data_IF_063257696741
#
_entry.id   IF_063257696741
#
_cell.length_a   1.000
_cell.length_b   1.000
_cell.length_c   1.000
_cell.angle_alpha   90.00
_cell.angle_beta   90.00
_cell.angle_gamma   90.00
#
_symmetry.space_group_name_H-M   'P 1'
#
loop_
_entity.id
_entity.type
_entity.pdbx_description
1 polymer ?
#
# COMPACT_ATOMS: atom_id res chain seq x y z
N UNK A 1 -12.80 -15.70 -12.36
CA UNK A 1 -12.20 -15.62 -11.35
C UNK A 1 -13.03 -14.10 -10.57
N UNK A 2 -13.82 -14.16 -9.51
CA UNK A 2 -14.42 -12.97 -8.90
C UNK A 2 -13.41 -11.97 -8.43
N UNK A 3 -13.23 -10.64 -8.36
CA UNK A 3 -12.40 -9.64 -7.37
C UNK A 3 -14.04 -8.76 -6.88
N UNK A 4 -13.31 -8.73 -5.46
CA UNK A 4 -13.78 -7.44 -4.66
C UNK A 4 -13.13 -6.04 -4.59
N UNK A 5 -13.10 -5.49 -4.97
CA UNK A 5 -12.25 -4.13 -5.08
C UNK A 5 -13.11 -3.06 -4.11
N UNK A 6 -11.90 -2.40 -3.00
CA UNK A 6 -12.28 -2.03 -2.51
C UNK A 6 -11.66 -0.14 -2.72
N UNK A 7 -12.40 0.54 -3.16
CA UNK A 7 -11.95 2.06 -3.64
C UNK A 7 -12.49 3.39 -3.31
N UNK A 8 -11.87 3.86 -2.03
CA UNK A 8 -12.83 5.13 -1.63
C UNK A 8 -12.72 6.55 -2.56
N UNK A 9 -11.59 6.30 -3.20
CA UNK A 9 -11.39 7.63 -4.51
C UNK A 9 -12.20 7.77 -5.03
N UNK A 10 -12.55 6.23 -5.47
CA UNK A 10 -13.59 6.26 -6.70
C UNK A 10 -12.93 6.38 -8.34
N UNK A 11 -11.96 6.13 -8.03
CA UNK A 11 -11.07 6.57 -9.38
C UNK A 11 -11.14 5.64 -10.24
N UNK A 12 -10.89 4.14 -9.44
CA UNK A 12 -10.99 2.40 -10.06
C UNK A 12 -12.20 2.48 -10.86
N UNK A 13 -13.52 3.19 -10.47
CA UNK A 13 -14.56 2.90 -10.92
C UNK A 13 -14.43 3.46 -12.72
N UNK A 14 -13.78 4.37 -13.04
CA UNK A 14 -13.64 4.93 -14.18
C UNK A 14 -12.63 3.90 -15.21
N UNK A 15 -11.96 2.89 -14.49
CA UNK A 15 -10.34 2.28 -14.82
C UNK A 15 -10.82 0.92 -14.77
N UNK A 16 -11.97 0.05 -14.15
CA UNK A 16 -12.20 -1.17 -14.44
C UNK A 16 -13.46 -1.21 -15.20
N UNK A 17 -13.01 -2.24 -16.14
CA UNK A 17 -14.01 -2.72 -17.28
C UNK A 17 -14.71 -4.13 -17.56
N UNK A 18 -13.77 -5.26 -15.90
CA UNK A 18 -14.66 -6.20 -15.88
C UNK A 18 -15.73 -6.59 -15.44
N UNK A 19 -16.36 -7.11 -15.97
CA UNK A 19 -17.85 -7.67 -15.60
C UNK A 19 -17.40 -8.13 -14.62
N UNK A 20 -16.82 -9.08 -14.09
CA UNK A 20 -16.00 -10.33 -13.27
C UNK A 20 -15.93 -9.34 -11.41
N UNK A 21 -15.69 -7.92 -11.58
CA UNK A 21 -15.51 -7.21 -10.55
C UNK A 21 -16.56 -6.29 -9.44
N UNK A 22 -16.86 -6.51 -8.83
CA UNK A 22 -17.65 -5.99 -7.09
C UNK A 22 -16.78 -4.67 -6.91
N UNK A 23 -17.25 -3.47 -7.56
CA UNK A 23 -16.34 -2.28 -7.14
C UNK A 23 -17.53 -2.11 -5.64
N UNK A 24 -16.76 -1.71 -4.42
CA UNK A 24 -17.25 -1.09 -3.42
C UNK A 24 -16.30 0.15 -3.00
N UNK A 25 -16.89 1.52 -2.35
CA UNK A 25 -16.46 2.61 -2.18
C UNK A 25 -16.37 2.74 -0.88
N UNK A 26 -16.17 1.62 0.16
CA UNK A 26 -16.39 2.29 1.92
C UNK A 26 -16.11 0.68 2.45
N UNK A 27 -14.58 0.78 3.36
CA UNK A 27 -14.45 -0.62 4.20
C UNK A 27 -15.42 -1.65 4.80
N UNK A 28 -16.24 -0.39 5.34
CA UNK A 28 -18.01 -1.62 6.06
C UNK A 28 -18.24 -2.46 4.97
N UNK A 29 -18.69 -1.46 3.59
CA UNK A 29 -19.34 -2.16 2.60
C UNK A 29 -18.27 -3.55 2.11
N UNK A 30 -17.46 -3.24 2.02
CA UNK A 30 -15.84 -4.54 1.45
C UNK A 30 -15.98 -5.17 2.04
N UNK A 31 -15.77 -5.53 4.00
CA UNK A 31 -15.94 -6.25 4.37
C UNK A 31 -17.35 -7.28 4.70
N UNK A 32 -18.78 -6.50 4.24
CA UNK A 32 -20.19 -7.14 4.06
C UNK A 32 -19.94 -7.65 2.97
N UNK A 33 -19.36 -7.18 2.12
CA UNK A 33 -19.20 -8.09 0.47
C UNK A 33 -18.59 -9.20 0.80
N UNK A 34 -17.02 -9.37 1.51
CA UNK A 34 -16.79 -10.08 1.01
C UNK A 34 -16.95 -11.39 2.02
N UNK A 35 -17.95 -11.40 3.19
CA UNK A 35 -18.43 -12.37 3.70
C UNK A 35 -19.23 -12.98 2.61
N UNK A 36 -20.47 -12.16 2.17
CA UNK A 36 -21.68 -12.08 1.24
C UNK A 36 -21.56 -13.53 -0.07
N UNK A 37 -20.03 -12.63 -0.93
CA UNK A 37 -19.75 -12.87 -2.17
C UNK A 37 -18.78 -13.90 -2.22
N UNK A 38 -18.13 -13.94 -1.06
CA UNK A 38 -16.82 -15.07 -0.98
C UNK A 38 -16.07 -14.79 -2.37
N UNK A 39 -15.58 -13.83 -2.64
CA UNK A 39 -13.93 -13.84 -3.76
C UNK A 39 -13.24 -14.44 -3.99
N UNK A 40 -12.64 -14.97 -4.67
CA UNK A 40 -11.74 -15.46 -4.91
C UNK A 40 -10.47 -14.18 -4.28
N UNK A 41 -10.31 -13.09 -4.57
CA UNK A 41 -9.21 -12.00 -4.23
C UNK A 41 -10.24 -10.78 -3.38
N UNK A 42 -9.76 -9.73 -2.69
CA UNK A 42 -9.82 -8.85 -2.60
C UNK A 42 -8.83 -7.98 -2.60
N UNK A 43 -9.34 -6.70 -3.86
CA UNK A 43 -8.15 -6.01 -4.16
C UNK A 43 -8.48 -4.30 -3.23
N UNK A 44 -7.85 -3.99 -2.19
CA UNK A 44 -8.00 -2.67 -1.29
C UNK A 44 -7.01 -1.40 -2.29
N UNK A 45 -7.45 -0.56 -2.65
CA UNK A 45 -6.63 0.45 -3.26
C UNK A 45 -5.96 1.76 -2.43
N UNK A 46 -4.86 2.11 -2.09
CA UNK A 46 -4.04 2.99 -1.42
C UNK A 46 -3.95 4.26 -2.40
N UNK A 47 -5.11 4.84 -2.79
CA UNK A 47 -4.82 6.02 -3.59
C UNK A 47 -4.31 7.55 -2.71
N UNK A 48 -4.28 8.61 -3.33
CA UNK A 48 -4.24 9.98 -2.65
C UNK A 48 -5.72 10.13 -1.41
N UNK A 49 -5.84 9.94 -0.64
CA UNK A 49 -6.71 10.08 0.69
C UNK A 49 -6.71 10.78 1.61
N UNK A 50 -7.37 10.81 2.56
CA UNK A 50 -6.45 11.31 4.09
C UNK A 50 -5.90 10.66 4.72
N UNK A 51 -4.96 10.92 5.54
CA UNK A 51 -4.93 9.86 6.65
C UNK A 51 -5.31 8.76 7.54
N UNK A 52 -6.79 9.28 8.05
CA UNK A 52 -7.59 8.75 8.85
C UNK A 52 -7.84 7.71 7.62
N UNK A 53 -8.23 7.53 6.36
CA UNK A 53 -9.10 7.18 5.31
C UNK A 53 -7.68 5.50 5.01
N UNK A 54 -7.07 6.52 5.02
CA UNK A 54 -5.44 5.45 4.66
C UNK A 54 -6.00 4.17 5.95
N UNK A 55 -5.93 4.92 7.43
CA UNK A 55 -5.82 3.67 8.36
C UNK A 55 -6.87 3.02 8.69
N UNK A 56 -8.26 3.42 8.18
CA UNK A 56 -8.86 2.53 8.05
C UNK A 56 -9.60 1.74 6.83
N UNK A 57 -8.75 1.79 5.83
CA UNK A 57 -8.41 0.70 4.96
C UNK A 57 -7.26 -0.11 5.23
N UNK A 58 -6.09 0.65 6.51
CA UNK A 58 -5.36 -1.06 6.99
C UNK A 58 -6.20 -1.80 8.02
N UNK A 59 -6.97 -1.19 8.79
CA UNK A 59 -8.00 -1.77 9.41
C UNK A 59 -8.61 -2.81 9.24
N UNK A 60 -9.01 -2.57 8.06
CA UNK A 60 -10.20 -3.54 7.00
C UNK A 60 -9.37 -4.74 6.50
N UNK A 61 -8.19 -4.39 6.51
CA UNK A 61 -6.84 -5.55 6.23
C UNK A 61 -7.38 -6.43 7.25
N UNK A 62 -6.64 -5.94 8.43
CA UNK A 62 -6.68 -6.86 9.21
C UNK A 62 -8.10 -7.39 9.52
N UNK A 63 -9.82 -6.45 9.50
CA UNK A 63 -10.76 -7.58 9.81
C UNK A 63 -10.53 -8.36 8.58
N UNK A 64 -10.41 -8.70 7.34
CA UNK A 64 -10.91 -9.08 6.53
C UNK A 64 -9.82 -10.58 6.78
N UNK A 65 -8.69 -10.37 7.17
CA UNK A 65 -7.48 -11.70 8.03
C UNK A 65 -7.91 -12.03 9.43
N UNK A 66 -8.65 -11.65 10.04
CA UNK A 66 -9.16 -12.07 11.52
C UNK A 66 -10.26 -12.76 11.11
N UNK A 67 -11.11 -12.04 10.75
CA UNK A 67 -12.20 -13.02 10.20
C UNK A 67 -12.64 -14.59 9.89
N UNK A 68 -13.48 -15.31 10.73
CA UNK A 68 -13.26 -16.68 10.21
C UNK A 68 -13.85 -17.09 9.05
N UNK A 69 -15.20 -15.87 8.35
CA UNK A 69 -15.80 -16.34 6.87
C UNK A 69 -14.81 -15.61 5.70
N UNK A 70 -13.76 -14.61 6.04
CA UNK A 70 -12.81 -14.03 5.20
C UNK A 70 -11.39 -14.43 5.45
N UNK A 71 -11.13 -14.87 5.98
CA UNK A 71 -9.31 -14.99 6.41
C UNK A 71 -9.01 -15.87 5.31
N UNK A 72 -9.41 -16.86 4.33
CA UNK A 72 -8.83 -17.32 3.72
C UNK A 72 -8.53 -17.08 2.16
N UNK A 73 -9.59 -15.70 2.18
CA UNK A 73 -9.28 -14.83 0.60
C UNK A 73 -7.72 -14.49 0.78
N UNK A 74 -7.71 -14.09 -0.48
CA UNK A 74 -6.34 -13.29 -1.18
C UNK A 74 -5.98 -11.91 -0.83
N UNK A 75 -5.81 -11.28 -0.07
CA UNK A 75 -5.88 -9.81 -0.08
C UNK A 75 -4.45 -8.65 -0.18
N UNK A 76 -5.01 -7.71 -1.65
CA UNK A 76 -3.75 -7.48 -2.74
C UNK A 76 -3.85 -5.70 -1.96
N UNK A 77 -2.97 -5.00 -1.81
CA UNK A 77 -2.77 -3.96 -1.69
C UNK A 77 -2.19 -2.96 -2.57
N UNK A 78 -3.09 -2.16 -3.16
CA UNK A 78 -2.36 -1.17 -4.46
C UNK A 78 -2.15 -0.01 -3.72
N UNK A 79 -0.67 0.35 -3.90
CA UNK A 79 -0.45 0.96 -3.03
C UNK A 79 0.29 2.33 -4.26
N UNK A 80 -0.20 3.58 -4.29
CA UNK A 80 0.53 5.27 -5.37
C UNK A 80 1.64 5.68 -4.62
N UNK A 81 2.40 5.36 -3.69
CA UNK A 81 3.49 5.60 -3.05
C UNK A 81 4.28 4.27 -2.33
N UNK A 82 5.25 4.88 -1.97
CA UNK A 82 6.14 3.62 -1.44
C UNK A 82 6.54 4.30 0.08
N UNK A 83 5.88 3.85 0.40
CA UNK A 83 5.36 4.48 1.54
C UNK A 83 5.86 3.81 2.92
N UNK A 84 6.79 2.71 3.14
CA UNK A 84 7.12 1.99 4.08
C UNK A 84 6.39 1.90 5.54
N UNK A 85 5.92 2.77 6.49
CA UNK A 85 5.24 2.44 7.57
C UNK A 85 4.08 1.77 6.87
N UNK A 86 3.06 2.36 5.75
CA UNK A 86 2.15 1.53 5.53
C UNK A 86 2.24 0.46 5.17
N UNK A 87 3.61 -0.14 3.96
CA UNK A 87 3.74 -1.40 3.60
C UNK A 87 4.04 -2.15 5.08
N UNK A 88 4.56 -1.79 6.37
CA UNK A 88 5.04 -2.54 7.35
C UNK A 88 3.45 -2.88 8.53
N UNK A 89 2.26 -1.83 8.73
CA UNK A 89 1.32 -2.26 9.13
C UNK A 89 0.33 -2.80 8.05
N UNK A 90 0.52 -3.19 6.52
CA UNK A 90 0.10 -4.16 6.03
C UNK A 90 0.23 -5.55 6.12
N UNK A 91 1.77 -5.70 6.92
CA UNK A 91 2.38 -6.76 6.63
C UNK A 91 1.60 -7.29 7.87
N UNK A 92 1.98 -6.41 9.16
CA UNK A 92 1.24 -6.77 10.82
C UNK A 92 -0.39 -7.05 10.70
N UNK A 93 -1.04 -6.47 9.45
CA UNK A 93 -2.43 -6.77 9.18
C UNK A 93 -2.57 -8.46 8.69
N UNK A 94 -1.66 -8.97 8.10
CA UNK A 94 -1.67 -10.28 7.30
C UNK A 94 -2.00 -9.99 6.33
N UNK A 95 -1.31 -9.06 5.28
CA UNK A 95 -1.58 -8.86 3.78
C UNK A 95 -0.55 -9.46 3.27
N UNK A 96 -0.57 -10.10 2.12
CA UNK A 96 0.48 -11.19 1.40
C UNK A 96 0.69 -10.51 0.39
N UNK A 97 0.48 -9.14 0.23
CA UNK A 97 1.07 -8.64 -1.34
C UNK A 97 0.39 -7.71 -1.48
N UNK A 98 1.14 -6.75 -1.87
CA UNK A 98 1.70 -4.85 -2.03
C UNK A 98 2.28 -5.08 -3.24
N UNK A 99 1.49 -4.15 -4.27
CA UNK A 99 1.88 -3.89 -5.60
C UNK A 99 1.65 -2.57 -5.86
N UNK A 100 3.18 -1.66 -6.19
CA UNK A 100 2.93 0.02 -6.72
C UNK A 100 2.51 0.12 -7.58
N UNK A 101 1.11 1.13 -7.64
CA UNK A 101 1.29 1.78 -9.04
C UNK A 101 1.76 2.61 -9.63
N UNK A 102 2.54 2.58 -11.29
CA UNK A 102 2.76 3.45 -11.16
C UNK A 102 2.60 5.20 -12.01
N UNK A 103 3.60 5.89 -11.35
CA UNK A 103 2.64 7.28 -11.46
C UNK A 103 2.87 7.77 -13.25
N UNK A 104 1.50 7.22 -13.86
CA UNK A 104 1.73 7.06 -15.17
C UNK A 104 1.89 8.85 -15.16
N UNK A 105 2.15 9.87 -16.13
CA UNK A 105 1.80 11.50 -16.62
C UNK A 105 -0.07 11.21 -17.40
N UNK A 106 0.23 9.99 -17.62
CA UNK A 106 -1.03 9.86 -18.87
C UNK A 106 -1.86 9.53 -17.97
N UNK A 107 -3.49 9.90 -18.82
CA UNK A 107 -4.61 9.07 -18.09
C UNK A 107 -4.07 7.80 -18.01
N UNK A 108 -4.43 7.42 -16.99
CA UNK A 108 -3.82 5.48 -16.96
C UNK A 108 -5.17 4.71 -17.75
N UNK A 109 -4.15 3.93 -18.24
CA UNK A 109 -4.64 2.84 -19.02
C UNK A 109 -5.99 1.81 -18.30
N UNK A 110 -6.82 1.49 -18.39
CA UNK A 110 -7.66 0.59 -18.02
C UNK A 110 -6.93 -0.62 -16.96
N UNK A 111 -7.01 -0.75 -15.85
CA UNK A 111 -6.74 -1.59 -14.90
C UNK A 111 -7.32 -2.59 -15.33
N UNK A 112 -6.53 -3.57 -15.92
CA UNK A 112 -7.54 -4.84 -15.68
C UNK A 112 -7.58 -5.72 -14.49
N UNK A 113 -8.30 -5.40 -13.74
CA UNK A 113 -8.22 -5.98 -12.44
C UNK A 113 -7.96 -7.78 -12.29
N UNK A 114 -9.13 -8.32 -13.09
CA UNK A 114 -8.56 -9.72 -13.95
C UNK A 114 -7.06 -10.11 -13.87
N UNK A 115 -6.22 -9.16 -14.77
CA UNK A 115 -4.59 -9.53 -14.58
C UNK A 115 -4.05 -9.10 -13.62
N UNK A 116 -4.09 -8.41 -12.29
CA UNK A 116 -3.92 -8.63 -10.82
C UNK A 116 -3.72 -9.79 -10.58
N UNK A 117 -2.63 -11.01 -10.91
CA UNK A 117 -2.51 -12.01 -10.65
C UNK A 117 -1.14 -11.39 -9.08
N UNK A 118 -0.88 -11.78 -7.79
CA UNK A 118 0.45 -11.81 -6.70
C UNK A 118 1.46 -12.31 -7.94
N UNK A 119 2.49 -11.94 -8.02
CA UNK A 119 3.90 -12.13 -8.21
C UNK A 119 4.17 -11.95 -7.11
N UNK A 120 5.43 -12.85 -7.02
CA UNK A 120 7.00 -13.07 -6.29
C UNK A 120 7.31 -12.19 -5.56
N UNK A 121 7.45 -10.74 -6.73
CA UNK A 121 8.10 -9.89 -6.42
C UNK A 121 6.95 -9.08 -5.55
N UNK A 122 5.70 -8.71 -6.03
CA UNK A 122 4.27 -8.54 -4.89
C UNK A 122 4.47 -8.54 -3.17
N UNK A 123 5.00 -9.74 -2.87
CA UNK A 123 5.09 -9.77 -1.35
C UNK A 123 5.46 -9.02 -0.61
N UNK A 124 4.71 -9.19 0.22
CA UNK A 124 5.28 -7.76 1.36
C UNK A 124 6.06 -8.22 1.81
N UNK A 125 6.75 -8.76 2.41
CA UNK A 125 8.27 -8.54 2.98
C UNK A 125 9.84 -8.48 1.89
N UNK A 126 9.45 -8.94 0.21
CA UNK A 126 10.09 -8.50 -0.59
C UNK A 126 10.11 -6.94 -0.60
N UNK A 127 9.11 -6.44 -0.74
CA UNK A 127 8.67 -4.83 -1.14
C UNK A 127 9.45 -4.31 0.09
N UNK A 128 9.44 -5.01 1.45
CA UNK A 128 9.74 -4.35 2.74
C UNK A 128 11.74 -3.99 2.72
N UNK A 129 11.92 -5.11 1.99
CA UNK A 129 13.33 -5.38 1.48
C UNK A 129 14.09 -4.51 0.88
N UNK A 130 13.67 -3.77 -0.47
CA UNK A 130 13.32 -2.60 -0.89
C UNK A 130 13.32 -1.50 -0.37
N UNK A 131 12.84 -1.39 0.42
CA UNK A 131 12.62 0.38 1.41
C UNK A 131 13.87 0.21 2.39
N UNK A 132 14.45 1.83 2.21
CA UNK A 132 15.22 1.81 3.40
C UNK A 132 14.66 1.67 4.63
N UNK A 133 15.01 1.05 5.61
CA UNK A 133 14.38 0.35 7.38
C UNK A 133 14.51 1.97 7.35
N UNK A 134 15.36 3.35 7.52
CA UNK A 134 15.19 4.30 8.14
C UNK A 134 14.43 5.48 7.72
N UNK A 135 12.88 4.99 6.85
CA UNK A 135 12.18 6.04 5.97
C UNK A 135 11.33 5.83 7.54
N UNK A 136 11.61 7.30 7.95
CA UNK A 136 10.26 7.73 8.95
C UNK A 136 9.28 8.92 8.56
N UNK A 137 7.94 9.07 8.80
CA UNK A 137 6.96 10.04 8.66
C UNK A 137 6.73 10.82 9.63
N UNK A 138 6.46 12.08 9.61
CA UNK A 138 6.23 13.07 10.16
C UNK A 138 5.02 13.50 10.01
N UNK A 139 4.01 13.47 10.34
CA UNK A 139 2.98 14.26 9.93
C UNK A 139 2.69 15.95 10.14
N UNK A 140 1.96 16.10 9.01
CA UNK A 140 2.02 17.82 8.67
C UNK A 140 0.66 18.00 9.05
N UNK A 141 -0.46 17.28 8.35
CA UNK A 141 -1.92 17.77 8.76
C UNK A 141 -2.35 16.16 7.93
N UNK A 142 -4.11 16.72 8.27
CA UNK A 142 -4.73 15.56 7.69
C UNK A 142 -4.46 14.57 6.34
N UNK A 143 -3.50 15.06 5.34
CA UNK A 143 -3.43 15.12 4.44
C UNK A 143 -1.98 14.28 3.92
N UNK A 144 -1.44 15.10 4.69
CA UNK A 144 0.31 15.31 4.38
C UNK A 144 1.27 14.87 5.39
N UNK A 145 2.59 14.11 4.57
CA UNK A 145 3.31 13.25 5.86
C UNK A 145 4.46 13.82 4.98
N UNK A 146 5.78 14.10 6.08
CA UNK A 146 6.88 14.51 5.55
C UNK A 146 7.76 13.38 5.39
N UNK A 147 8.43 12.96 4.74
CA UNK A 147 9.56 11.50 5.04
C UNK A 147 10.74 12.20 5.31
N UNK A 148 11.53 11.83 6.51
CA UNK A 148 12.57 11.85 6.98
C UNK A 148 13.38 10.83 7.24
N UNK A 149 15.01 11.03 7.26
CA UNK A 149 15.68 9.76 7.53
C UNK A 149 15.67 9.76 8.73
N UNK A 150 15.71 8.53 9.44
CA UNK A 150 15.52 8.28 10.69
C UNK A 150 17.24 7.95 10.79
N UNK A 151 18.50 7.32 10.07
CA UNK A 151 19.23 7.32 10.58
C UNK A 151 20.35 8.49 10.48
N UNK A 152 19.65 9.86 10.12
CA UNK A 152 20.28 10.99 10.43
C UNK A 152 19.40 12.24 11.63
N UNK A 153 19.03 11.24 12.82
CA UNK A 153 18.12 11.85 13.98
C UNK A 153 16.97 12.31 13.48
N UNK A 154 16.70 12.34 12.53
CA UNK A 154 15.22 12.97 12.00
C UNK A 154 15.41 14.00 11.65
N UNK A 155 16.29 14.41 11.16
CA UNK A 155 16.99 15.86 10.60
C UNK A 155 16.73 16.13 9.46
N UNK A 156 16.74 15.28 8.67
CA UNK A 156 17.28 15.58 7.50
C UNK A 156 15.82 14.84 6.30
N UNK A 157 14.95 15.99 5.79
CA UNK A 157 14.09 15.63 4.58
C UNK A 157 14.13 14.90 4.11
N UNK A 158 13.69 14.52 3.06
CA UNK A 158 14.15 13.32 1.97
C UNK A 158 12.80 13.67 0.83
N UNK A 159 13.83 13.70 -0.24
CA UNK A 159 12.51 14.51 -0.89
C UNK A 159 13.69 14.20 -2.68
N UNK A 160 12.79 14.27 -3.62
CA UNK A 160 13.36 13.90 -4.93
C UNK A 160 13.88 12.98 -5.33
N UNK A 161 15.48 12.74 -5.73
CA UNK A 161 16.46 11.86 -6.23
C UNK A 161 16.66 11.38 -4.94
N UNK A 162 16.97 11.87 -3.71
CA UNK A 162 17.42 10.37 -2.50
C UNK A 162 16.59 9.82 -2.47
N UNK A 163 15.05 10.45 -2.33
CA UNK A 163 14.13 9.92 -1.68
C UNK A 163 13.72 8.22 -2.86
N UNK A 164 13.74 9.06 -4.25
CA UNK A 164 13.11 7.82 -5.43
C UNK A 164 14.07 6.89 -5.87
N UNK A 165 15.35 7.58 -5.43
CA UNK A 165 16.36 6.57 -6.42
C UNK A 165 17.33 5.97 -4.84
N UNK A 166 17.05 6.39 -3.77
CA UNK A 166 17.76 5.84 -3.08
C UNK A 166 17.19 5.10 -1.62
N UNK A 167 16.18 5.98 -1.31
CA UNK A 167 15.45 5.43 -0.13
C UNK A 167 14.56 4.28 -0.38
N UNK A 168 13.89 4.72 -1.39
CA UNK A 168 12.53 4.00 -2.08
C UNK A 168 13.65 2.41 -2.80
N UNK A 169 14.49 2.45 -2.88
CA UNK A 169 15.21 1.36 -3.91
C UNK A 169 16.32 0.51 -2.77
N UNK A 170 16.89 -0.71 -3.85
CA UNK A 170 17.90 -0.52 -3.03
C UNK A 170 19.09 0.01 -3.31
N UNK A 171 19.28 0.59 -3.51
CA UNK A 171 20.55 1.78 -3.45
C UNK A 171 20.64 2.22 -2.10
N UNK A 172 19.85 2.28 -1.20
CA UNK A 172 20.11 2.63 0.18
C UNK A 172 20.77 1.59 1.06
N UNK A 173 21.19 0.40 0.69
CA UNK A 173 22.03 -0.37 0.76
C UNK A 173 23.77 0.35 1.09
N UNK A 174 23.67 1.70 -0.09
CA UNK A 174 25.21 2.04 0.13
C UNK A 174 25.30 3.28 0.26
N UNK A 175 23.78 3.66 1.13
CA UNK A 175 23.83 4.76 1.49
C UNK A 175 24.67 5.14 3.01
N UNK A 176 25.46 6.45 3.07
CA UNK A 176 26.78 6.36 3.98
C UNK A 176 25.79 6.31 5.40
N UNK A 177 24.63 6.96 5.57
CA UNK A 177 23.80 7.09 6.70
C UNK A 177 23.23 5.54 6.93
N UNK A 178 23.03 4.60 6.09
CA UNK A 178 22.69 3.65 5.91
C UNK A 178 23.84 2.95 7.06
N UNK A 179 24.84 2.31 6.28
CA UNK A 179 25.90 2.42 7.03
C UNK A 179 26.73 2.86 8.28
N UNK A 180 26.37 4.01 8.23
CA UNK A 180 26.86 4.45 9.93
C UNK A 180 25.55 5.50 10.24
N UNK A 181 24.82 4.85 10.84
CA UNK A 181 23.49 5.58 11.06
C UNK A 181 23.93 6.35 12.71
N UNK A 182 23.30 7.54 12.77
CA UNK A 182 23.67 8.32 13.66
C UNK A 182 21.83 8.28 14.46
N UNK A 183 21.88 7.23 15.21
CA UNK A 183 20.58 7.49 16.28
C UNK A 183 20.41 8.04 17.35
N UNK A 184 19.45 8.33 17.73
CA UNK A 184 18.76 9.04 18.83
C UNK A 184 19.49 7.66 19.86
N UNK A 185 19.93 7.93 20.68
CA UNK A 185 20.11 7.30 22.38
C UNK A 185 18.92 7.55 22.89
#
# INVERSE_FOLDING_TARGET
MKFLVCDISGEMQRMIQSSDAILVNSPVRCLNQAIIERPDAVVIRFGDIALRERDALIELCGALKQNQHTKGIGVIALLCSKHRSVVERLRDAGVEYVRFLAKSKQPQTAIDVTTIKPEPKDQVDVQLEILCPYLHYSKIDSRHEMTVCGAYLDRMVLGGHRLHEICETQGHLQCEYYLNPRRKS
#
